data_IF_188477704871
#
_entry.id   IF_188477704871
#
_cell.length_a   1.000
_cell.length_b   1.000
_cell.length_c   1.000
_cell.angle_alpha   90.00
_cell.angle_beta   90.00
_cell.angle_gamma   90.00
#
_symmetry.space_group_name_H-M   'P 1'
#
loop_
_entity.id
_entity.type
_entity.pdbx_description
1 polymer ?
#
# COMPACT_ATOMS: atom_id res chain seq x y z
N UNK A 1 -16.65 63.11 4.82
CA UNK A 1 -16.32 62.43 5.91
C UNK A 1 -17.02 61.46 5.96
N UNK A 2 -18.31 61.28 5.59
CA UNK A 2 -19.37 60.03 5.69
C UNK A 2 -19.56 58.89 4.85
N UNK A 3 -19.06 58.76 3.89
CA UNK A 3 -18.78 57.56 3.09
C UNK A 3 -18.13 56.89 3.35
N UNK A 4 -16.43 57.35 3.79
CA UNK A 4 -15.67 56.09 4.23
C UNK A 4 -15.73 55.80 5.80
N UNK A 5 -16.78 56.62 5.89
CA UNK A 5 -16.81 55.58 7.44
C UNK A 5 -17.95 54.58 7.04
N UNK A 6 -18.40 54.13 5.91
CA UNK A 6 -19.84 53.24 5.75
C UNK A 6 -19.02 52.18 5.35
N UNK A 7 -17.94 52.64 4.18
CA UNK A 7 -17.45 51.39 4.03
C UNK A 7 -16.25 50.97 4.75
N UNK A 8 -15.99 51.37 5.52
CA UNK A 8 -14.83 50.28 7.04
C UNK A 8 -15.82 49.93 7.84
N UNK A 9 -17.64 50.37 8.21
CA UNK A 9 -18.14 49.66 8.80
C UNK A 9 -18.40 48.39 7.61
N UNK A 10 -18.91 48.48 6.59
CA UNK A 10 -18.70 46.85 5.74
C UNK A 10 -17.99 46.39 5.64
N UNK A 11 -16.31 46.51 5.17
CA UNK A 11 -15.47 46.25 5.08
C UNK A 11 -15.65 45.00 6.65
N UNK A 12 -15.65 45.80 8.01
CA UNK A 12 -15.26 45.19 9.13
C UNK A 12 -16.49 44.07 9.38
N UNK A 13 -17.68 44.60 8.91
CA UNK A 13 -18.67 43.61 9.16
C UNK A 13 -18.70 42.38 8.12
N UNK A 14 -18.21 42.33 6.72
CA UNK A 14 -17.49 41.30 5.86
C UNK A 14 -16.71 40.41 6.50
N UNK A 15 -15.22 41.48 7.10
CA UNK A 15 -14.48 40.01 7.80
C UNK A 15 -14.99 39.31 8.67
N UNK A 16 -16.28 39.99 9.47
CA UNK A 16 -16.66 38.89 10.67
C UNK A 16 -17.45 37.77 10.41
N UNK A 17 -18.24 37.95 9.47
CA UNK A 17 -18.77 37.09 8.77
C UNK A 17 -17.92 36.08 7.64
N UNK A 18 -16.64 36.02 7.63
CA UNK A 18 -16.02 35.20 6.95
C UNK A 18 -14.85 34.28 8.23
N UNK A 19 -14.99 34.52 9.45
CA UNK A 19 -14.38 33.96 10.66
C UNK A 19 -15.19 32.69 11.20
N UNK A 20 -16.91 32.98 10.95
CA UNK A 20 -17.74 31.96 11.55
C UNK A 20 -17.70 30.51 10.91
N UNK A 21 -17.13 30.16 9.42
CA UNK A 21 -16.99 28.90 8.78
C UNK A 21 -15.70 27.91 9.31
N UNK A 22 -15.32 28.49 10.63
CA UNK A 22 -14.38 27.22 11.06
C UNK A 22 -14.98 26.24 12.01
N UNK A 23 -15.37 24.97 10.88
CA UNK A 23 -16.10 23.89 12.04
C UNK A 23 -14.52 23.41 12.64
N UNK A 24 -14.89 23.34 14.17
CA UNK A 24 -14.02 22.63 15.27
C UNK A 24 -13.40 20.89 14.29
N UNK A 25 -12.67 20.94 13.81
CA UNK A 25 -12.46 19.66 13.58
C UNK A 25 -12.22 19.05 15.39
N UNK A 26 -13.45 18.26 15.10
CA UNK A 26 -13.68 17.42 16.32
C UNK A 26 -12.57 15.99 15.78
N UNK A 27 -11.66 15.99 16.58
CA UNK A 27 -10.88 14.71 16.21
C UNK A 27 -11.45 13.56 15.91
N UNK A 28 -11.54 12.94 14.54
CA UNK A 28 -12.41 11.88 14.07
C UNK A 28 -11.25 10.97 14.89
N UNK A 29 -12.14 10.60 16.22
CA UNK A 29 -11.02 9.29 16.70
C UNK A 29 -11.15 8.72 16.01
N UNK A 30 -9.85 7.61 15.30
CA UNK A 30 -9.29 7.07 14.99
C UNK A 30 -9.68 5.74 15.60
N UNK A 31 -10.86 4.76 14.97
CA UNK A 31 -11.02 3.70 16.06
C UNK A 31 -10.02 2.50 15.75
N UNK A 32 -9.08 3.15 16.40
CA UNK A 32 -7.99 1.49 16.88
C UNK A 32 -7.91 1.25 17.82
N UNK A 33 -8.94 -0.21 18.00
CA UNK A 33 -8.96 -0.80 19.57
C UNK A 33 -8.16 -1.57 19.86
N UNK A 34 -6.46 -1.37 19.10
CA UNK A 34 -5.50 -2.22 19.22
C UNK A 34 -4.54 -0.91 19.71
N UNK A 35 -4.58 -0.35 19.85
CA UNK A 35 -3.30 0.97 19.96
C UNK A 35 -2.61 1.07 20.41
N UNK A 36 -2.66 0.59 21.82
CA UNK A 36 -1.49 0.16 22.57
C UNK A 36 -0.72 -1.18 22.41
N UNK A 37 -1.27 -1.86 21.77
CA UNK A 37 -0.76 -3.38 20.73
C UNK A 37 -0.07 -2.80 19.85
N UNK A 38 -0.70 -1.92 18.65
CA UNK A 38 0.29 -1.83 17.65
C UNK A 38 1.08 -0.55 17.82
N UNK A 39 1.10 0.52 18.66
CA UNK A 39 2.38 1.00 18.78
C UNK A 39 3.63 0.40 19.27
N UNK A 40 3.26 -0.50 19.73
CA UNK A 40 4.11 -1.65 21.22
C UNK A 40 4.69 -2.10 19.80
N UNK A 41 4.12 -2.61 18.90
CA UNK A 41 4.99 -3.35 17.48
C UNK A 41 5.50 -2.56 16.79
N UNK A 42 5.43 -1.69 16.59
CA UNK A 42 5.39 -0.52 15.82
C UNK A 42 6.67 0.11 16.15
N UNK A 43 6.70 0.19 17.39
CA UNK A 43 8.54 0.42 18.25
C UNK A 43 9.17 -0.73 17.48
N UNK A 44 8.93 -2.29 17.86
CA UNK A 44 9.48 -3.29 17.67
C UNK A 44 9.82 -3.17 16.14
N UNK A 45 9.31 -2.72 15.33
CA UNK A 45 9.34 -2.90 13.42
C UNK A 45 10.51 -1.60 14.00
N UNK A 46 10.50 -0.27 14.09
CA UNK A 46 11.23 0.70 14.07
C UNK A 46 12.43 0.32 14.38
N UNK A 47 12.79 -0.61 15.62
CA UNK A 47 13.51 -0.93 16.14
C UNK A 47 14.58 -2.07 15.48
N UNK A 48 13.76 -3.43 14.81
CA UNK A 48 14.72 -3.78 13.88
C UNK A 48 14.85 -3.33 12.60
N UNK A 49 14.19 -2.56 12.13
CA UNK A 49 14.38 -1.14 10.49
C UNK A 49 15.70 -0.80 10.75
N UNK A 50 16.05 0.09 12.03
CA UNK A 50 17.33 0.74 12.36
C UNK A 50 18.36 -0.23 12.67
N UNK A 51 18.21 -1.56 13.27
CA UNK A 51 19.18 -2.36 13.53
C UNK A 51 19.94 -3.08 12.64
N UNK A 52 18.85 -3.55 12.11
CA UNK A 52 19.13 -4.74 10.54
C UNK A 52 18.53 -4.30 9.12
N UNK A 53 17.61 -4.18 9.06
CA UNK A 53 16.93 -3.57 7.64
C UNK A 53 17.46 -2.82 7.32
N UNK A 54 17.44 -1.21 7.80
CA UNK A 54 17.88 -0.15 6.96
C UNK A 54 19.57 -0.44 6.54
N UNK A 55 20.44 -1.19 7.39
CA UNK A 55 21.87 -1.27 7.23
C UNK A 55 22.06 -1.97 6.38
N UNK A 56 21.22 -3.11 6.46
CA UNK A 56 21.87 -4.47 5.33
C UNK A 56 21.40 -4.20 3.84
N UNK A 57 20.10 -3.08 3.49
CA UNK A 57 19.71 -2.64 2.85
C UNK A 57 20.31 -1.61 1.88
N UNK A 58 20.98 -1.06 2.98
CA UNK A 58 22.01 0.37 2.43
C UNK A 58 23.37 -0.44 1.58
N UNK A 59 23.65 -1.61 2.69
CA UNK A 59 25.38 -2.32 2.04
C UNK A 59 24.51 -3.19 0.88
N UNK A 60 23.30 -3.47 0.50
CA UNK A 60 22.97 -4.15 -0.68
C UNK A 60 23.10 -3.08 -2.22
N UNK A 61 22.13 -2.06 -1.46
CA UNK A 61 22.10 -0.76 -2.29
C UNK A 61 23.32 -0.41 -3.12
N UNK A 62 24.58 -0.45 -2.38
CA UNK A 62 25.77 -0.08 -2.86
C UNK A 62 26.19 -0.91 -3.21
N UNK A 63 26.84 -1.92 -2.61
CA UNK A 63 27.03 -2.94 -3.34
C UNK A 63 27.09 -3.74 -4.88
N UNK A 64 25.53 -3.57 -5.00
CA UNK A 64 25.02 -4.18 -5.87
C UNK A 64 24.31 -3.34 -7.39
N UNK A 65 25.07 -3.45 -8.16
CA UNK A 65 24.66 -2.37 -9.52
C UNK A 65 22.86 -2.51 -10.07
N UNK A 66 22.71 -1.59 -10.38
CA UNK A 66 20.56 -1.38 -10.44
C UNK A 66 20.33 -2.69 -11.13
N UNK A 67 21.14 -2.75 -12.77
CA UNK A 67 20.88 -4.16 -13.05
C UNK A 67 20.28 -5.33 -12.28
N UNK A 68 21.52 -5.64 -11.36
CA UNK A 68 21.85 -6.98 -10.96
C UNK A 68 19.97 -6.60 -9.85
N UNK A 69 20.18 -5.50 -9.30
CA UNK A 69 19.01 -5.42 -8.24
C UNK A 69 17.31 -5.74 -8.69
N UNK A 70 17.47 -4.70 -9.96
CA UNK A 70 16.08 -5.04 -11.07
C UNK A 70 15.78 -6.65 -10.94
N UNK A 71 17.11 -7.08 -11.51
CA UNK A 71 16.85 -8.33 -12.02
C UNK A 71 16.38 -9.69 -10.41
N UNK A 72 17.06 -9.34 -9.05
CA UNK A 72 16.39 -9.77 -7.97
C UNK A 72 14.62 -9.35 -8.12
N UNK A 73 14.69 -8.42 -7.88
CA UNK A 73 13.49 -7.70 -7.50
C UNK A 73 12.47 -8.18 -9.01
N UNK A 74 12.75 -8.63 -10.37
CA UNK A 74 11.71 -9.02 -11.34
C UNK A 74 11.54 -10.59 -10.85
N UNK A 75 12.71 -11.15 -10.32
CA UNK A 75 12.83 -12.66 -10.23
C UNK A 75 11.87 -12.85 -9.22
N UNK A 76 12.05 -11.46 -8.03
CA UNK A 76 10.91 -12.29 -6.58
C UNK A 76 9.47 -11.55 -6.94
N UNK A 77 9.28 -10.52 -8.19
CA UNK A 77 8.34 -10.28 -8.37
C UNK A 77 7.38 -11.96 -9.16
N UNK A 78 7.97 -12.48 -10.46
CA UNK A 78 7.62 -13.42 -10.98
C UNK A 78 7.10 -14.61 -10.16
N UNK A 79 7.86 -15.20 -9.42
CA UNK A 79 7.68 -15.95 -7.70
C UNK A 79 6.40 -15.31 -7.25
N UNK A 80 6.03 -14.13 -7.02
CA UNK A 80 4.83 -13.82 -6.69
C UNK A 80 3.62 -14.23 -7.03
N UNK A 81 3.95 -14.31 -8.76
CA UNK A 81 2.55 -14.10 -9.91
C UNK A 81 1.86 -14.97 -9.58
N UNK A 82 2.12 -16.27 -9.39
CA UNK A 82 1.40 -17.45 -9.63
C UNK A 82 -0.31 -17.47 -8.10
N UNK A 83 1.06 -16.91 -7.34
CA UNK A 83 -0.62 -16.75 -6.06
C UNK A 83 -1.28 -15.62 -6.49
N UNK A 84 -0.81 -14.26 -7.72
CA UNK A 84 -1.87 -13.20 -8.08
C UNK A 84 -2.88 -14.05 -8.71
N UNK A 85 -2.36 -14.97 -9.66
CA UNK A 85 -3.33 -16.19 -10.39
C UNK A 85 -4.57 -16.49 -9.94
N UNK A 86 -3.59 -17.01 -8.63
CA UNK A 86 -5.02 -18.68 -7.49
C UNK A 86 -5.38 -17.06 -6.70
N UNK A 87 -5.51 -16.26 -6.37
CA UNK A 87 -6.54 -15.37 -5.90
C UNK A 87 -6.90 -14.65 -7.03
N UNK A 88 -6.58 -14.12 -8.16
CA UNK A 88 -7.64 -13.88 -9.04
C UNK A 88 -9.08 -14.60 -9.65
N UNK A 89 -8.77 -16.51 -9.86
CA UNK A 89 -9.50 -17.08 -9.78
C UNK A 89 -10.28 -17.16 -8.68
N UNK A 90 -10.16 -17.28 -7.77
CA UNK A 90 -10.64 -17.45 -6.03
C UNK A 90 -11.97 -15.94 -6.25
N UNK A 91 -11.23 -15.14 -7.04
CA UNK A 91 -12.03 -13.93 -6.82
C UNK A 91 -13.27 -13.89 -7.98
N UNK A 92 -13.28 -14.62 -9.16
CA UNK A 92 -13.72 -15.05 -9.90
C UNK A 92 -13.42 -13.99 -11.16
N UNK A 93 -12.01 -13.39 -11.57
CA UNK A 93 -11.73 -12.22 -11.92
C UNK A 93 -10.93 -12.96 -13.26
N UNK A 94 -10.95 -14.00 -14.24
CA UNK A 94 -10.85 -14.57 -15.25
C UNK A 94 -9.62 -13.86 -15.79
N UNK A 95 -10.40 -12.73 -16.41
CA UNK A 95 -9.22 -11.50 -16.99
C UNK A 95 -8.21 -11.24 -16.37
N UNK A 96 -7.95 -11.04 -15.32
CA UNK A 96 -6.59 -10.65 -14.63
C UNK A 96 -5.76 -11.83 -14.57
N UNK A 97 -6.89 -13.05 -13.97
CA UNK A 97 -6.13 -14.72 -13.63
C UNK A 97 -5.39 -14.75 -15.42
N UNK A 98 -5.85 -14.72 -16.52
CA UNK A 98 -5.17 -15.02 -17.94
C UNK A 98 -3.99 -14.15 -17.83
N UNK A 99 -3.96 -12.75 -17.90
CA UNK A 99 -3.60 -11.89 -17.65
C UNK A 99 -1.99 -11.86 -17.13
N UNK A 100 -1.83 -12.45 -15.80
CA UNK A 100 -0.99 -12.81 -15.32
C UNK A 100 -0.34 -13.88 -15.08
N UNK A 101 -0.94 -14.58 -15.70
CA UNK A 101 -0.86 -16.26 -16.26
C UNK A 101 0.34 -15.96 -17.37
N UNK A 102 -0.14 -15.22 -18.01
CA UNK A 102 0.59 -14.99 -19.92
C UNK A 102 2.09 -14.30 -19.23
N UNK A 103 1.93 -13.27 -17.89
CA UNK A 103 3.31 -12.67 -17.97
C UNK A 103 3.99 -13.36 -16.93
N UNK A 104 3.92 -14.49 -15.89
CA UNK A 104 4.17 -15.46 -15.57
C UNK A 104 5.00 -16.59 -17.05
N UNK A 105 3.82 -16.77 -17.59
CA UNK A 105 4.67 -17.56 -18.91
C UNK A 105 5.97 -17.18 -19.65
N UNK A 106 5.95 -15.98 -20.10
CA UNK A 106 6.65 -15.18 -20.25
C UNK A 106 7.54 -14.59 -20.02
N UNK A 107 7.62 -14.04 -18.57
CA UNK A 107 9.01 -13.87 -18.00
C UNK A 107 9.71 -14.91 -17.17
N UNK A 108 8.85 -16.06 -17.32
CA UNK A 108 9.62 -17.25 -16.95
C UNK A 108 10.51 -18.28 -17.78
N UNK A 109 9.64 -17.77 -19.07
CA UNK A 109 10.64 -18.73 -20.14
C UNK A 109 11.46 -17.44 -20.67
N UNK A 110 11.49 -16.67 -21.73
CA UNK A 110 11.48 -15.51 -22.11
C UNK A 110 12.47 -14.38 -21.11
N UNK A 111 11.90 -14.54 -20.47
CA UNK A 111 12.65 -13.53 -19.21
C UNK A 111 13.99 -14.81 -18.49
N UNK A 112 14.17 -16.00 -18.82
CA UNK A 112 15.08 -16.24 -17.92
C UNK A 112 14.57 -16.62 -16.39
N UNK A 113 13.40 -17.35 -16.19
CA UNK A 113 12.77 -17.47 -14.78
C UNK A 113 12.58 -16.41 -14.04
N UNK A 114 12.17 -14.73 -14.83
CA UNK A 114 11.92 -14.25 -14.54
C UNK A 114 13.35 -12.83 -13.68
N UNK A 115 14.05 -13.43 -14.05
CA UNK A 115 15.25 -12.60 -13.97
C UNK A 115 15.18 -11.02 -14.81
N UNK A 116 14.50 -11.54 -15.86
CA UNK A 116 14.09 -10.36 -16.81
C UNK A 116 12.24 -9.94 -16.80
N UNK A 117 12.20 -8.91 -17.60
CA UNK A 117 10.35 -8.53 -17.49
C UNK A 117 10.35 -8.28 -18.86
N UNK A 118 10.54 -9.00 -20.00
CA UNK A 118 9.63 -8.86 -21.37
C UNK A 118 8.41 -9.12 -21.70
N UNK A 119 7.81 -9.29 -19.95
CA UNK A 119 6.12 -9.40 -20.71
C UNK A 119 5.92 -7.61 -20.55
N UNK A 120 6.02 -6.97 -19.90
CA UNK A 120 5.77 -5.45 -19.58
C UNK A 120 6.28 -4.63 -21.06
N UNK A 121 7.27 -5.32 -22.08
CA UNK A 121 7.34 -4.67 -23.35
C UNK A 121 6.31 -4.87 -24.14
N UNK A 122 5.34 -6.40 -24.23
CA UNK A 122 3.61 -6.70 -24.76
C UNK A 122 3.08 -6.02 -23.94
N UNK A 123 2.89 -5.27 -22.95
CA UNK A 123 1.75 -4.61 -22.27
C UNK A 123 1.42 -5.38 -21.40
N UNK A 124 1.94 -6.81 -21.02
CA UNK A 124 1.05 -6.95 -19.70
C UNK A 124 1.77 -6.68 -18.45
N UNK A 125 1.62 -5.20 -17.77
CA UNK A 125 1.50 -4.71 -16.68
C UNK A 125 1.37 -5.83 -15.68
N UNK A 126 2.02 -5.60 -14.16
CA UNK A 126 1.81 -6.64 -13.14
C UNK A 126 0.70 -6.45 -12.69
N UNK A 127 -0.31 -7.06 -11.98
CA UNK A 127 -1.63 -6.99 -11.22
C UNK A 127 -1.49 -7.68 -10.34
N UNK A 128 -1.08 -7.19 -9.26
CA UNK A 128 -0.93 -7.57 -7.73
C UNK A 128 -2.62 -8.03 -7.49
N UNK A 129 -2.84 -8.99 -6.55
CA UNK A 129 -3.68 -9.53 -5.56
C UNK A 129 -3.75 -9.64 -4.45
N UNK A 130 -4.04 -10.18 -3.62
CA UNK A 130 -4.15 -11.62 -2.50
C UNK A 130 -5.27 -11.48 -1.61
N UNK A 131 -4.92 -12.63 -0.41
CA UNK A 131 -5.89 -13.61 -0.09
C UNK A 131 -6.84 -12.47 0.96
N UNK A 132 -6.28 -11.27 1.24
CA UNK A 132 -7.31 -10.16 2.06
C UNK A 132 -8.11 -9.61 0.70
N UNK A 133 -8.05 -9.16 -0.58
CA UNK A 133 -8.90 -9.02 -1.75
C UNK A 133 -9.88 -9.62 -1.76
N UNK A 134 -9.28 -11.20 -1.88
CA UNK A 134 -10.19 -12.44 -2.12
C UNK A 134 -11.30 -12.26 -0.83
N UNK A 135 -11.05 -12.30 0.72
CA UNK A 135 -11.94 -11.98 1.23
C UNK A 135 -12.42 -10.67 1.32
N UNK A 136 -12.35 -9.82 0.63
CA UNK A 136 -13.31 -8.76 0.32
C UNK A 136 -14.20 -9.31 -0.34
N UNK A 137 -13.94 -9.71 -1.46
CA UNK A 137 -14.84 -10.54 -2.31
C UNK A 137 -16.08 -11.00 -1.85
N UNK A 138 -15.41 -11.59 -1.39
CA UNK A 138 -16.38 -13.07 -0.63
C UNK A 138 -17.21 -11.92 0.08
N UNK A 139 -16.97 -11.17 1.10
CA UNK A 139 -17.95 -10.40 1.61
C UNK A 139 -17.75 -9.92 3.33
N UNK A 140 -16.21 -10.30 3.46
CA UNK A 140 -15.59 -10.40 4.59
C UNK A 140 -15.07 -8.60 4.81
N UNK A 141 -15.69 -7.80 6.00
CA UNK A 141 -15.34 -6.67 6.18
C UNK A 141 -13.92 -6.30 6.69
N UNK A 142 -13.24 -5.04 6.58
CA UNK A 142 -11.82 -4.90 6.83
C UNK A 142 -11.02 -5.15 7.99
N UNK A 143 -12.50 -4.68 9.41
CA UNK A 143 -12.14 -5.16 10.90
C UNK A 143 -11.38 -3.64 10.97
N UNK A 144 -10.69 -4.13 12.23
CA UNK A 144 -9.75 -3.32 13.12
C UNK A 144 -8.48 -2.80 12.54
N UNK A 145 -7.97 -1.62 12.11
CA UNK A 145 -6.78 -1.39 12.09
C UNK A 145 -5.63 -2.23 13.18
N UNK A 146 -4.71 -3.03 12.76
CA UNK A 146 -3.15 -3.69 13.35
C UNK A 146 -2.41 -3.60 12.91
N UNK A 147 -1.00 -3.34 13.51
CA UNK A 147 0.14 -3.17 13.36
C UNK A 147 0.57 -4.56 13.64
N UNK A 148 1.27 -5.72 12.61
CA UNK A 148 2.00 -7.05 12.46
C UNK A 148 3.42 -6.55 12.87
N UNK A 149 3.89 -7.38 13.36
CA UNK A 149 5.32 -7.75 13.99
C UNK A 149 6.14 -8.07 12.33
N UNK A 150 7.27 -7.03 11.92
CA UNK A 150 7.96 -7.08 10.80
C UNK A 150 7.30 -6.58 9.43
N UNK A 151 6.11 -7.26 9.64
CA UNK A 151 5.30 -6.60 8.29
C UNK A 151 4.42 -5.03 8.40
N UNK A 152 4.35 -4.36 9.51
CA UNK A 152 3.89 -3.31 9.33
C UNK A 152 2.60 -3.03 9.59
N UNK A 153 1.42 -2.27 8.88
CA UNK A 153 0.52 -1.46 9.10
C UNK A 153 -0.44 -2.39 8.51
N UNK A 154 -1.98 -2.63 9.22
CA UNK A 154 -2.87 -3.75 7.85
C UNK A 154 -4.12 -3.78 8.71
N UNK A 155 -4.68 -4.15 8.41
CA UNK A 155 -6.12 -4.56 8.87
C UNK A 155 -6.40 -5.75 9.22
N UNK A 156 -7.43 -6.70 9.81
CA UNK A 156 -7.41 -7.83 10.52
C UNK A 156 -7.75 -8.72 9.25
N UNK A 157 -9.11 -8.49 7.99
CA UNK A 157 -8.65 -9.23 6.93
C UNK A 157 -7.59 -9.29 6.40
N UNK A 158 -6.97 -7.95 6.17
CA UNK A 158 -5.84 -8.47 5.14
C UNK A 158 -4.37 -9.16 5.91
N UNK A 159 -4.62 -9.08 7.48
CA UNK A 159 -3.39 -9.38 8.51
C UNK A 159 -3.82 -11.10 8.40
N UNK A 160 -5.04 -11.97 8.29
CA UNK A 160 -5.24 -12.90 7.47
C UNK A 160 -4.46 -13.26 6.30
N UNK A 161 -5.07 -12.27 5.38
CA UNK A 161 -4.61 -12.49 3.86
C UNK A 161 -2.97 -12.58 4.13
N UNK A 162 -2.43 -12.44 4.54
CA UNK A 162 -0.55 -12.37 4.88
C UNK A 162 -0.16 -13.43 5.32
N UNK A 163 -1.33 -13.97 5.80
CA UNK A 163 -0.56 -15.57 6.85
C UNK A 163 -0.78 -16.55 5.04
N UNK A 164 -1.96 -16.49 4.69
CA UNK A 164 -2.11 -17.50 4.25
C UNK A 164 -1.43 -17.39 2.43
N UNK A 165 -0.86 -15.96 2.10
CA UNK A 165 -0.59 -15.74 1.04
C UNK A 165 1.41 -15.80 1.24
#
# INVERSE_FOLDING_TARGET
MQKNAYIKVISVVALLFTAACTVPDEPVEIFDPYEKTNRKIHKFNVGVDKAVLKPTSTVYGTLFPAPVRRSVSNFANNIDTPRFVLNDIMQGNIVDAGHNTMRFLINSTLGLAGLFDPATHFGLETRRTGFGETLYVWGTEDGAYIELPLFGPSNERDGIGQVVD
#
